data_IF_036330304437
#
_entry.id   IF_036330304437
#
_cell.length_a   1.000
_cell.length_b   1.000
_cell.length_c   1.000
_cell.angle_alpha   90.00
_cell.angle_beta   90.00
_cell.angle_gamma   90.00
#
_symmetry.space_group_name_H-M   'P 1'
#
loop_
_entity.id
_entity.type
_entity.pdbx_description
1 polymer ?
#
# COMPACT_ATOMS: atom_id res chain seq x y z
N UNK A 1 -12.10 -17.63 -19.47
CA UNK A 1 -12.97 -16.48 -18.99
C UNK A 1 -14.03 -15.49 -19.83
N UNK A 2 -14.97 -15.06 -19.90
CA UNK A 2 -15.91 -14.32 -20.84
C UNK A 2 -15.13 -13.20 -20.75
N UNK A 3 -15.62 -12.53 -21.87
CA UNK A 3 -15.48 -10.97 -21.93
C UNK A 3 -16.16 -10.01 -20.83
N UNK A 4 -17.35 -10.54 -20.21
CA UNK A 4 -17.77 -10.47 -19.06
C UNK A 4 -16.95 -9.76 -17.75
N UNK A 5 -16.18 -11.50 -17.55
CA UNK A 5 -16.15 -11.52 -16.32
C UNK A 5 -14.57 -10.68 -16.48
N UNK A 6 -13.88 -10.42 -17.57
CA UNK A 6 -12.70 -9.39 -17.73
C UNK A 6 -12.74 -8.05 -17.62
N UNK A 7 -14.42 -7.93 -17.98
CA UNK A 7 -14.52 -6.44 -17.75
C UNK A 7 -15.07 -6.26 -16.05
N UNK A 8 -15.36 -7.12 -15.56
CA UNK A 8 -15.82 -7.04 -14.34
C UNK A 8 -14.62 -7.11 -13.28
N UNK A 9 -13.79 -7.88 -13.60
CA UNK A 9 -12.68 -7.69 -12.91
C UNK A 9 -11.81 -6.83 -13.10
N UNK A 10 -11.03 -6.12 -14.39
CA UNK A 10 -10.90 -4.46 -14.70
C UNK A 10 -11.34 -3.86 -13.56
N UNK A 11 -12.88 -3.33 -13.05
CA UNK A 11 -13.90 -2.59 -12.70
C UNK A 11 -13.41 -2.55 -11.38
N UNK A 12 -13.01 -3.55 -10.79
CA UNK A 12 -12.49 -4.02 -9.20
C UNK A 12 -11.53 -3.54 -8.55
N UNK A 13 -10.86 -2.99 -9.56
CA UNK A 13 -9.30 -2.87 -9.12
C UNK A 13 -8.88 -1.52 -8.73
N UNK A 14 -8.09 -1.18 -8.25
CA UNK A 14 -7.70 0.50 -7.21
C UNK A 14 -6.39 0.06 -7.28
N UNK A 15 -5.96 1.09 -8.26
CA UNK A 15 -4.20 0.66 -8.22
C UNK A 15 -3.72 2.42 -8.29
N UNK A 16 -2.93 2.96 -7.13
CA UNK A 16 -2.71 4.72 -6.52
C UNK A 16 -1.15 4.50 -5.65
N UNK A 17 -1.36 5.59 -5.84
CA UNK A 17 0.16 6.31 -4.91
C UNK A 17 -0.13 7.24 -4.01
N UNK A 18 0.45 6.87 -2.68
CA UNK A 18 0.93 8.31 -1.51
C UNK A 18 1.76 9.12 -2.21
N UNK A 19 1.68 10.16 -2.62
CA UNK A 19 2.39 11.09 -2.58
C UNK A 19 2.33 12.19 -1.70
N UNK A 20 3.69 12.97 -0.89
CA UNK A 20 3.50 13.51 0.11
C UNK A 20 5.04 14.29 0.20
N UNK A 21 5.12 15.66 1.21
CA UNK A 21 6.46 15.54 1.70
C UNK A 21 6.73 15.13 2.51
N UNK A 22 8.61 14.89 2.49
CA UNK A 22 8.93 14.49 4.22
C UNK A 22 8.28 14.30 5.17
N UNK A 23 8.04 13.39 5.97
CA UNK A 23 7.28 13.23 7.32
C UNK A 23 5.70 13.64 7.67
N UNK A 24 5.42 13.70 6.55
CA UNK A 24 3.74 13.90 6.01
C UNK A 24 3.29 12.90 6.53
N UNK A 25 3.81 11.61 7.50
CA UNK A 25 2.46 10.53 7.49
C UNK A 25 2.42 9.58 6.76
N UNK A 26 2.91 9.48 5.01
CA UNK A 26 2.74 8.35 4.11
C UNK A 26 2.83 6.78 4.65
N UNK A 27 3.85 7.02 5.65
CA UNK A 27 3.75 4.87 5.86
C UNK A 27 2.77 4.72 7.03
N UNK A 28 2.53 5.76 7.98
CA UNK A 28 1.53 5.88 9.07
C UNK A 28 -0.22 5.17 8.38
N UNK A 29 -0.19 5.99 7.53
CA UNK A 29 -1.04 5.80 6.48
C UNK A 29 -1.44 4.86 5.62
N UNK A 30 -0.24 4.04 4.99
CA UNK A 30 0.31 3.19 4.30
C UNK A 30 0.21 1.47 5.24
N UNK A 31 0.39 1.76 6.42
CA UNK A 31 -0.33 0.80 7.96
C UNK A 31 -1.70 0.38 7.86
N UNK A 32 -2.40 2.02 8.10
CA UNK A 32 -3.38 1.92 8.31
C UNK A 32 -4.24 1.09 7.51
N UNK A 33 -4.25 1.22 6.06
CA UNK A 33 -4.66 1.03 4.83
C UNK A 33 -4.36 -0.56 4.55
N UNK A 34 -3.04 -0.89 4.91
CA UNK A 34 -2.68 -2.78 5.58
C UNK A 34 -4.07 -3.38 6.04
N UNK A 35 -3.52 -2.99 7.32
CA UNK A 35 -4.56 -2.84 8.30
C UNK A 35 -6.34 -3.50 7.89
N UNK A 36 -6.80 -2.31 7.68
CA UNK A 36 -8.36 -2.57 6.91
C UNK A 36 -8.37 -3.41 5.72
N UNK A 37 -7.40 -3.78 4.90
CA UNK A 37 -7.34 -4.48 3.98
C UNK A 37 -6.94 -5.77 4.36
N UNK A 38 -6.71 -6.21 5.82
CA UNK A 38 -6.51 -7.12 6.11
C UNK A 38 -5.14 -8.19 5.78
N UNK A 39 -4.49 -7.64 5.93
CA UNK A 39 -2.84 -7.04 5.14
C UNK A 39 -2.17 -7.29 6.39
N UNK A 40 -2.02 -7.72 7.55
CA UNK A 40 -1.54 -8.03 8.91
C UNK A 40 -0.01 -7.90 8.49
N UNK A 41 0.54 -8.84 7.81
CA UNK A 41 2.02 -9.05 7.48
C UNK A 41 2.55 -7.80 6.65
N UNK A 42 2.28 -7.79 6.46
CA UNK A 42 3.23 -6.78 5.22
C UNK A 42 2.41 -5.02 6.20
N UNK A 43 1.28 -4.99 6.77
CA UNK A 43 1.30 -3.71 7.87
C UNK A 43 2.52 -3.93 8.54
N UNK A 44 2.97 -5.04 9.28
CA UNK A 44 4.13 -4.65 10.33
C UNK A 44 4.99 -4.60 9.71
N UNK A 45 5.58 -4.87 8.56
CA UNK A 45 6.60 -5.08 8.32
C UNK A 45 6.76 -3.42 7.29
N UNK A 46 5.69 -2.99 7.03
CA UNK A 46 5.69 -1.43 6.88
C UNK A 46 6.48 -0.60 7.86
N UNK A 47 5.64 -0.99 9.61
CA UNK A 47 5.74 -0.51 10.50
C UNK A 47 7.39 -0.68 11.28
N UNK A 48 7.52 -1.54 10.75
CA UNK A 48 9.47 -2.53 11.17
C UNK A 48 10.42 -1.65 10.27
N UNK A 49 10.18 -1.01 9.58
CA UNK A 49 10.83 -0.63 8.10
C UNK A 49 11.40 0.87 8.69
N UNK A 50 10.20 1.65 9.30
CA UNK A 50 9.94 3.08 9.96
C UNK A 50 11.10 2.84 11.18
N UNK A 51 11.51 1.74 11.85
CA UNK A 51 12.20 1.37 13.19
C UNK A 51 13.94 1.43 13.12
N UNK A 52 14.10 0.83 11.80
CA UNK A 52 15.25 1.23 11.40
C UNK A 52 16.22 1.99 10.18
N UNK A 53 15.43 2.15 9.49
CA UNK A 53 16.01 3.50 8.57
C UNK A 53 14.50 4.43 8.53
N UNK A 54 14.65 5.89 7.64
CA UNK A 54 13.81 6.75 6.81
C UNK A 54 13.47 5.57 5.80
N UNK A 55 11.97 5.29 5.47
CA UNK A 55 11.48 4.41 4.49
C UNK A 55 11.69 5.00 3.53
N UNK A 56 13.30 4.75 2.92
CA UNK A 56 13.72 5.36 1.11
C UNK A 56 12.60 4.76 0.47
N UNK A 57 12.48 5.39 -0.16
CA UNK A 57 11.29 4.94 -1.63
C UNK A 57 11.93 3.91 -2.17
N UNK A 58 11.93 2.36 -2.19
CA UNK A 58 12.02 1.43 -2.93
C UNK A 58 11.94 2.06 -4.56
N UNK A 59 12.53 2.60 -4.96
CA UNK A 59 13.49 2.81 -6.45
C UNK A 59 14.32 2.33 -6.37
N UNK A 60 14.24 0.82 -6.71
CA UNK A 60 15.50 -0.14 -6.77
C UNK A 60 15.60 -0.81 -5.30
#
# INVERSE_FOLDING_TARGET
>A
MSELDLATEAARRRTFAIISHPDAGKTTLTEKLLLYGGAIREAGSVKARRGGQSATSDWM
#
